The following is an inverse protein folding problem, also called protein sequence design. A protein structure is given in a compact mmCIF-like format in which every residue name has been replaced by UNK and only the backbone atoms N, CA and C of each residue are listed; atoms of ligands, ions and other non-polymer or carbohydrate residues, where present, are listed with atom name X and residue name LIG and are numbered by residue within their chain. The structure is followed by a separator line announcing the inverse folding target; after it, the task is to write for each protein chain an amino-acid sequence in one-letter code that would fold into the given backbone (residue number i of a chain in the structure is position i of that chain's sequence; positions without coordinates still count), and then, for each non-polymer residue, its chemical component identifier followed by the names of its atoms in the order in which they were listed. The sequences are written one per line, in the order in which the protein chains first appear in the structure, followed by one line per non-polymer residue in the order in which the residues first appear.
data_IF_541346064822
#
_entry.id   IF_541346064822
#
_cell.length_a   1.000
_cell.length_b   1.000
_cell.length_c   1.000
_cell.angle_alpha   90.00
_cell.angle_beta   90.00
_cell.angle_gamma   90.00
#
_symmetry.space_group_name_H-M   'P 1'
#
loop_
_entity.id
_entity.type
_entity.pdbx_description
1 polymer ?
#
# COMPACT_ATOMS: atom_id res chain seq x y z
N UNK A 1 -18.30 9.87 -6.83
CA UNK A 1 -19.27 9.71 -7.50
C UNK A 1 -20.21 11.03 -8.12
N UNK A 2 -20.12 11.74 -7.77
CA UNK A 2 -20.26 13.38 -8.60
C UNK A 2 -19.88 13.15 -10.25
N UNK A 3 -18.66 12.64 -10.30
CA UNK A 3 -17.67 12.54 -11.61
C UNK A 3 -18.55 11.61 -12.74
N UNK A 4 -19.43 10.95 -12.11
CA UNK A 4 -20.42 9.98 -12.77
C UNK A 4 -20.79 10.68 -13.79
N UNK A 5 -21.80 12.18 -13.47
CA UNK A 5 -22.39 13.26 -14.15
C UNK A 5 -21.88 13.93 -15.41
N UNK A 6 -20.26 13.50 -15.34
CA UNK A 6 -19.12 13.81 -16.32
C UNK A 6 -19.06 13.60 -17.67
N UNK A 7 -19.03 11.45 -17.33
CA UNK A 7 -19.07 10.73 -18.35
C UNK A 7 -20.25 10.02 -18.83
N UNK A 8 -20.48 10.28 -20.03
CA UNK A 8 -21.79 10.36 -20.84
C UNK A 8 -22.33 8.57 -20.63
N UNK A 9 -21.07 7.39 -20.60
CA UNK A 9 -21.17 6.26 -20.27
C UNK A 9 -21.56 6.04 -18.91
N UNK A 10 -21.30 6.73 -18.05
CA UNK A 10 -22.07 6.77 -16.72
C UNK A 10 -23.33 7.39 -16.40
N UNK A 11 -23.76 8.36 -16.82
CA UNK A 11 -24.34 8.99 -16.46
C UNK A 11 -25.42 8.41 -17.31
N UNK A 12 -25.33 8.08 -18.32
CA UNK A 12 -26.80 7.61 -19.05
C UNK A 12 -27.30 6.41 -18.64
N UNK A 13 -26.59 5.57 -17.90
CA UNK A 13 -27.03 4.92 -16.68
C UNK A 13 -27.90 5.00 -15.20
N UNK A 14 -27.81 6.52 -15.17
CA UNK A 14 -28.47 7.09 -14.23
C UNK A 14 -29.16 8.08 -14.50
N UNK A 15 -30.36 8.13 -15.25
CA UNK A 15 -31.11 8.89 -16.14
C UNK A 15 -32.13 9.62 -15.01
N UNK A 16 -32.90 8.82 -13.84
CA UNK A 16 -33.87 9.06 -13.04
C UNK A 16 -33.12 9.71 -11.62
N UNK A 17 -31.92 9.02 -11.34
CA UNK A 17 -31.33 9.30 -10.16
C UNK A 17 -30.06 9.71 -10.45
N UNK A 18 -28.71 10.24 -9.71
CA UNK A 18 -27.59 10.20 -9.69
C UNK A 18 -27.03 8.69 -8.72
N UNK A 19 -25.72 8.50 -9.13
CA UNK A 19 -24.91 7.33 -8.97
C UNK A 19 -25.36 7.45 -7.41
N UNK A 20 -24.76 8.42 -6.49
CA UNK A 20 -24.95 8.56 -5.26
C UNK A 20 -26.37 8.06 -4.08
N UNK A 21 -27.26 9.04 -5.11
CA UNK A 21 -28.61 8.73 -4.15
C UNK A 21 -28.73 7.31 -4.97
N UNK A 22 -28.56 6.80 -6.00
CA UNK A 22 -28.88 5.36 -6.23
C UNK A 22 -28.25 4.18 -5.33
N UNK A 23 -27.53 4.84 -5.02
CA UNK A 23 -26.82 3.91 -4.10
C UNK A 23 -26.77 3.54 -2.76
N UNK A 24 -27.43 5.44 -2.25
CA UNK A 24 -28.34 5.22 -1.02
C UNK A 24 -29.61 4.17 -1.17
N UNK A 25 -30.02 4.28 -1.57
CA UNK A 25 -31.28 3.81 -2.08
C UNK A 25 -31.26 2.51 -2.07
N UNK A 26 -30.13 1.98 -3.05
CA UNK A 26 -30.27 0.03 -3.21
C UNK A 26 -29.55 -0.31 -1.78
N UNK A 27 -28.73 0.85 -0.76
CA UNK A 27 -28.13 0.12 0.35
C UNK A 27 -29.46 -0.26 1.29
N UNK A 28 -30.41 0.96 1.27
CA UNK A 28 -31.37 1.08 2.41
C UNK A 28 -32.57 0.35 1.46
N UNK A 29 -32.60 -0.19 0.55
CA UNK A 29 -33.60 -1.24 0.30
C UNK A 29 -32.65 -2.68 0.58
N UNK A 30 -31.35 -2.68 0.83
CA UNK A 30 -30.84 -4.64 1.14
C UNK A 30 -31.11 -4.54 2.90
N UNK A 31 -30.97 -3.14 3.30
CA UNK A 31 -31.39 -3.21 5.08
C UNK A 31 -32.83 -3.61 5.58
N UNK A 32 -33.56 -3.01 4.48
CA UNK A 32 -35.16 -3.13 4.57
C UNK A 32 -35.54 -4.25 4.11
N UNK A 33 -34.61 -4.81 3.28
CA UNK A 33 -35.26 -6.67 2.37
C UNK A 33 -34.57 -7.33 2.24
N UNK A 34 -33.60 -8.11 3.01
CA UNK A 34 -32.87 -8.95 3.28
C UNK A 34 -32.77 -9.79 2.94
N UNK A 35 -33.96 -10.23 2.16
CA UNK A 35 -34.34 -11.73 1.28
C UNK A 35 -34.64 -11.28 -0.72
N UNK A 36 -34.31 -9.72 -0.49
CA UNK A 36 -34.42 -9.92 -2.17
C UNK A 36 -33.32 -10.73 -2.73
N UNK A 37 -33.91 -10.88 -3.95
CA UNK A 37 -32.87 -11.74 -4.85
C UNK A 37 -31.19 -11.23 -4.78
N UNK A 38 -31.08 -10.06 -5.12
CA UNK A 38 -29.61 -9.34 -4.97
C UNK A 38 -29.08 -9.11 -4.01
N UNK A 39 -29.76 -9.24 -2.75
CA UNK A 39 -29.76 -8.82 -1.48
C UNK A 39 -28.56 -10.38 -0.93
N UNK A 40 -29.73 -11.11 -1.04
CA UNK A 40 -29.41 -12.60 -1.01
C UNK A 40 -28.24 -13.08 -1.60
N UNK A 41 -28.14 -13.34 -2.63
CA UNK A 41 -27.08 -13.47 -3.50
C UNK A 41 -25.60 -13.19 -2.83
N UNK A 42 -25.43 -11.52 -2.05
CA UNK A 42 -24.10 -11.76 -1.13
C UNK A 42 -24.24 -12.18 0.41
N UNK A 43 -25.49 -12.66 0.52
CA UNK A 43 -25.30 -13.43 1.61
C UNK A 43 -24.60 -14.65 2.06
N UNK A 44 -24.56 -15.71 1.13
CA UNK A 44 -24.05 -16.85 0.79
C UNK A 44 -22.78 -17.12 2.01
N UNK A 45 -21.71 -16.18 1.60
CA UNK A 45 -20.82 -16.34 2.67
C UNK A 45 -20.37 -15.91 3.50
N UNK A 46 -21.20 -14.51 3.77
CA UNK A 46 -21.09 -13.62 5.48
C UNK A 46 -22.30 -13.59 5.74
N UNK A 47 -21.89 -13.74 7.25
CA UNK A 47 -23.16 -13.53 8.31
C UNK A 47 -23.24 -11.92 8.01
N UNK A 48 -22.60 -11.20 7.54
CA UNK A 48 -22.87 -8.99 7.58
C UNK A 48 -23.98 -9.25 6.73
N UNK A 49 -25.08 -8.02 7.26
CA UNK A 49 -26.38 -7.37 5.86
C UNK A 49 -25.70 -6.98 4.70
N UNK A 50 -26.35 -7.62 4.00
CA UNK A 50 -25.62 -7.13 2.35
C UNK A 50 -25.20 -6.09 2.14
N UNK A 51 -25.82 -4.80 2.51
CA UNK A 51 -25.75 -3.16 2.97
C UNK A 51 -24.06 -3.09 2.86
N UNK A 52 -23.83 -4.04 3.95
CA UNK A 52 -22.35 -4.23 4.68
C UNK A 52 -21.20 -4.52 3.42
N UNK A 53 -21.53 -5.26 3.07
CA UNK A 53 -20.73 -6.53 1.90
C UNK A 53 -20.58 -5.31 0.26
N UNK A 54 -21.82 -4.57 0.04
CA UNK A 54 -21.95 -3.77 -0.75
C UNK A 54 -21.12 -2.30 -0.34
N UNK A 55 -20.46 -1.78 1.02
CA UNK A 55 -20.30 -0.74 1.54
C UNK A 55 -18.27 -0.92 1.49
N UNK A 56 -18.26 -2.21 1.92
CA UNK A 56 -16.75 -3.17 1.96
C UNK A 56 -15.87 -3.42 0.34
N UNK A 57 -17.08 -4.17 -0.54
CA UNK A 57 -16.53 -4.39 -1.58
C UNK A 57 -16.37 -2.96 -2.65
N UNK A 58 -17.58 -2.23 -2.59
CA UNK A 58 -17.05 -0.56 -3.05
C UNK A 58 -16.24 0.36 -2.99
N UNK A 59 -15.27 0.20 -1.31
CA UNK A 59 -14.55 0.47 -0.62
C UNK A 59 -13.08 -0.09 -1.03
N UNK A 60 -13.17 -1.01 -1.33
CA UNK A 60 -12.35 -1.86 -1.99
C UNK A 60 -11.65 -1.36 -3.48
N UNK A 61 -12.99 -1.72 -4.18
CA UNK A 61 -12.58 -0.69 -5.43
C UNK A 61 -12.07 0.72 -5.77
N UNK A 62 -12.66 1.73 -4.85
CA UNK A 62 -11.96 3.04 -4.68
C UNK A 62 -10.97 3.27 -4.67
N UNK A 63 -9.94 1.97 -4.01
CA UNK A 63 -8.40 2.13 -3.58
C UNK A 63 -7.80 2.46 -4.83
N UNK A 64 -8.15 1.89 -5.96
CA UNK A 64 -7.14 1.65 -7.15
C UNK A 64 -8.16 2.51 -8.14
N UNK A 65 -7.22 3.38 -9.10
CA UNK A 65 -7.56 4.31 -10.24
C UNK A 65 -8.23 3.29 -11.80
N UNK A 66 -7.68 2.07 -11.63
CA UNK A 66 -8.76 1.06 -12.45
C UNK A 66 -9.98 0.36 -11.48
N UNK A 67 -9.86 -0.09 -10.63
CA UNK A 67 -10.60 -0.64 -9.73
C UNK A 67 -11.62 0.08 -9.85
N UNK A 68 -11.72 1.54 -9.23
CA UNK A 68 -13.35 2.60 -8.87
C UNK A 68 -13.93 2.67 -10.74
N UNK A 69 -13.30 2.23 -11.57
CA UNK A 69 -14.45 2.53 -12.30
C UNK A 69 -15.56 1.64 -12.75
N UNK A 70 -15.07 0.65 -11.86
CA UNK A 70 -15.89 -0.51 -11.67
C UNK A 70 -17.26 -0.26 -10.64
N UNK A 71 -17.25 1.07 -9.87
CA UNK A 71 -18.30 1.41 -8.73
C UNK A 71 -19.36 1.51 -9.59
N UNK A 72 -19.53 2.44 -10.45
CA UNK A 72 -21.17 2.55 -11.22
C UNK A 72 -21.47 1.83 -12.17
N UNK A 73 -20.76 0.82 -12.59
CA UNK A 73 -21.16 -0.80 -13.01
C UNK A 73 -21.90 -1.75 -12.06
N UNK A 74 -21.31 -1.71 -11.02
CA UNK A 74 -21.62 -2.81 -9.60
C UNK A 74 -22.80 -2.10 -8.90
N UNK A 75 -23.24 -0.51 -8.89
CA UNK A 75 -23.87 0.08 -8.08
C UNK A 75 -25.41 -0.40 -9.59
N UNK A 76 -25.01 0.13 -10.91
CA UNK A 76 -26.13 -0.18 -11.99
C UNK A 76 -26.92 -1.56 -12.01
N UNK A 77 -26.26 -2.62 -11.91
CA UNK A 77 -26.66 -3.65 -11.94
C UNK A 77 -27.04 -4.61 -11.00
N UNK A 78 -26.56 -4.09 -9.22
CA UNK A 78 -27.65 -4.21 -7.81
C UNK A 78 -28.79 -3.17 -8.17
N UNK A 79 -28.60 -2.08 -8.40
CA UNK A 79 -30.00 -1.33 -8.43
C UNK A 79 -31.20 -2.09 -9.13
N UNK A 80 -30.64 -2.41 -10.82
CA UNK A 80 -31.24 -3.10 -11.76
C UNK A 80 -31.79 -4.39 -11.76
N UNK A 81 -30.89 -5.17 -10.73
CA UNK A 81 -31.22 -6.90 -10.47
C UNK A 81 -31.46 -7.68 -11.17
N UNK A 82 -31.97 -7.79 -12.33
CA UNK A 82 -32.04 -8.64 -13.43
C UNK A 82 -31.76 -9.93 -13.36
N UNK A 83 -32.30 -11.18 -13.84
CA UNK A 83 -31.91 -12.38 -14.04
C UNK A 83 -30.25 -12.08 -14.96
N UNK A 84 -30.03 -10.93 -15.42
CA UNK A 84 -29.20 -10.96 -16.52
C UNK A 84 -27.47 -10.52 -15.55
N UNK A 85 -28.35 -10.30 -14.15
CA UNK A 85 -27.27 -9.76 -13.30
C UNK A 85 -26.46 -10.69 -12.48
N UNK A 86 -27.38 -11.65 -12.00
CA UNK A 86 -26.85 -12.97 -11.18
C UNK A 86 -25.72 -13.04 -11.29
N UNK A 87 -25.32 -13.85 -12.71
CA UNK A 87 -24.17 -14.55 -12.83
C UNK A 87 -23.04 -13.62 -13.03
N UNK A 88 -23.47 -12.30 -13.29
CA UNK A 88 -22.38 -11.27 -13.24
C UNK A 88 -21.82 -11.13 -11.96
N UNK A 89 -22.71 -10.84 -10.97
CA UNK A 89 -22.55 -10.36 -10.05
C UNK A 89 -21.88 -11.38 -8.91
N UNK A 90 -22.53 -12.56 -8.89
CA UNK A 90 -21.65 -13.40 -8.18
C UNK A 90 -20.20 -13.75 -8.86
N UNK A 91 -20.09 -13.77 -10.17
CA UNK A 91 -18.75 -13.88 -10.29
C UNK A 91 -17.68 -12.43 -9.55
N UNK A 92 -18.65 -10.92 -9.50
CA UNK A 92 -17.68 -10.01 -9.57
C UNK A 92 -17.27 -10.07 -7.66
N UNK A 93 -18.53 -11.14 -6.91
CA UNK A 93 -17.94 -11.01 -5.48
C UNK A 93 -16.88 -12.21 -5.13
N UNK A 94 -17.16 -13.11 -6.14
CA UNK A 94 -16.24 -14.38 -5.90
C UNK A 94 -14.69 -13.49 -6.72
N UNK A 95 -14.67 -13.15 -7.79
CA UNK A 95 -13.35 -12.54 -7.97
C UNK A 95 -12.82 -11.22 -7.22
N UNK A 96 -13.35 -10.48 -6.44
CA UNK A 96 -13.29 -9.38 -5.64
C UNK A 96 -12.63 -10.00 -4.19
N UNK A 97 -12.97 -11.28 -3.61
CA UNK A 97 -12.48 -11.80 -2.64
C UNK A 97 -11.65 -12.72 -2.72
N UNK A 98 -11.10 -13.51 -4.08
CA UNK A 98 -9.80 -14.14 -4.62
C UNK A 98 -8.86 -12.87 -4.54
N UNK A 99 -9.53 -11.95 -5.30
CA UNK A 99 -8.61 -10.89 -5.38
C UNK A 99 -7.16 -10.46 -4.00
N UNK A 100 -8.95 -9.73 -2.99
CA UNK A 100 -8.47 -9.45 -1.57
C UNK A 100 -7.46 -10.18 -1.08
N UNK A 101 -8.34 -11.83 -1.55
CA UNK A 101 -7.33 -13.00 -0.12
C UNK A 101 -6.19 -13.67 -1.07
N UNK A 102 -5.34 -13.03 -2.17
CA UNK A 102 -4.42 -13.35 -3.38
C UNK A 102 -3.38 -13.20 -2.06
N UNK A 103 -2.19 -13.86 -1.91
CA UNK A 103 -0.67 -13.47 -1.79
C UNK A 103 -0.32 -12.67 -1.93
N UNK A 104 0.43 -11.56 -1.27
CA UNK A 104 1.00 -10.59 -1.48
C UNK A 104 2.60 -10.64 -0.74
N UNK A 105 3.41 -10.60 -1.31
CA UNK A 105 5.23 -11.02 -1.26
C UNK A 105 5.67 -9.90 -0.70
N UNK A 106 4.59 -8.39 -0.33
CA UNK A 106 4.68 -7.63 0.42
C UNK A 106 4.49 -7.93 1.65
N UNK A 107 3.24 -8.67 2.36
CA UNK A 107 2.69 -9.52 3.45
C UNK A 107 3.93 -10.24 4.34
N UNK A 108 5.53 -10.33 3.69
CA UNK A 108 6.58 -10.22 4.50
C UNK A 108 7.08 -9.68 5.27
N UNK A 109 6.97 -8.49 4.65
CA UNK A 109 7.61 -7.20 5.02
C UNK A 109 6.80 -6.36 6.12
N UNK A 110 5.61 -6.98 5.97
CA UNK A 110 4.47 -6.14 7.30
C UNK A 110 4.56 -6.70 8.86
N UNK A 111 4.46 -5.67 9.88
CA UNK A 111 4.62 -6.11 11.37
C UNK A 111 3.18 -5.60 11.24
N UNK A 112 2.38 -6.37 11.69
CA UNK A 112 0.74 -6.12 12.24
C UNK A 112 0.78 -5.23 13.68
N UNK A 113 1.76 -6.25 14.51
CA UNK A 113 2.31 -5.95 16.26
C UNK A 113 2.40 -4.49 15.87
N UNK A 114 3.76 -4.08 15.27
CA UNK A 114 4.55 -2.61 14.96
C UNK A 114 3.09 -1.60 14.57
N UNK A 115 2.42 -2.14 13.72
CA UNK A 115 1.09 -1.29 13.38
C UNK A 115 0.15 -1.07 13.90
N UNK A 116 -0.36 -2.03 15.04
CA UNK A 116 -1.43 -1.72 16.06
C UNK A 116 -0.46 -0.95 17.10
N UNK A 117 0.78 -1.40 17.91
CA UNK A 117 1.52 -0.59 18.59
C UNK A 117 1.19 1.08 18.21
N UNK A 118 1.57 1.17 16.89
CA UNK A 118 1.50 2.70 16.87
C UNK A 118 -0.04 3.07 16.52
N UNK A 119 -1.22 2.71 16.13
CA UNK A 119 -2.22 3.25 15.92
C UNK A 119 -3.12 3.24 16.82
N UNK A 120 -2.86 1.85 18.08
CA UNK A 120 -3.36 2.22 19.29
C UNK A 120 -2.46 3.33 20.50
N UNK A 121 -1.46 3.52 20.03
CA UNK A 121 -0.69 4.36 21.28
C UNK A 121 -1.42 5.83 20.82
N UNK A 122 -1.26 6.17 19.39
CA UNK A 122 -0.76 7.53 19.04
C UNK A 122 -2.05 8.34 18.13
N UNK A 123 -3.55 7.29 17.82
CA UNK A 123 -4.01 7.34 16.25
C UNK A 123 -5.46 7.35 16.98
N UNK A 124 -5.47 6.07 17.80
CA UNK A 124 -6.96 5.87 18.34
C UNK A 124 -7.55 6.54 19.38
N UNK A 125 -8.80 7.18 19.08
CA UNK A 125 -9.85 7.35 19.55
C UNK A 125 -9.83 6.93 21.10
N UNK A 126 -9.51 8.09 22.17
CA UNK A 126 -9.78 7.51 23.78
C UNK A 126 -10.00 8.43 24.67
N UNK A 127 -11.20 8.15 25.59
CA UNK A 127 -11.78 6.89 25.66
C UNK A 127 -11.75 6.28 24.69
N UNK A 128 -12.64 4.84 24.53
CA UNK A 128 -12.65 4.17 23.77
C UNK A 128 -14.02 4.51 23.31
N UNK A 129 -15.13 4.72 22.66
CA UNK A 129 -16.74 5.15 22.59
C UNK A 129 -17.13 3.80 22.56
N UNK A 130 -18.81 3.87 22.23
CA UNK A 130 -19.57 2.20 22.21
C UNK A 130 -19.44 1.60 21.40
N UNK A 131 -19.53 0.83 21.27
CA UNK A 131 -19.26 -0.55 19.68
C UNK A 131 -20.30 0.01 18.84
N UNK A 132 -21.79 0.72 19.32
CA UNK A 132 -22.43 1.04 18.26
C UNK A 132 -22.41 2.19 17.85
N UNK A 133 -21.96 3.21 18.34
CA UNK A 133 -21.20 4.53 18.05
C UNK A 133 -19.97 4.02 16.53
N UNK A 134 -19.66 3.43 16.95
CA UNK A 134 -18.44 2.79 15.71
C UNK A 134 -18.73 2.35 14.76
N UNK A 135 -20.09 1.64 14.98
CA UNK A 135 -20.92 0.42 13.87
C UNK A 135 -21.60 1.66 13.73
N UNK A 136 -22.07 2.77 13.56
CA UNK A 136 -22.86 3.88 13.37
C UNK A 136 -21.92 4.69 12.40
N UNK A 137 -20.81 4.75 12.75
CA UNK A 137 -19.76 5.62 11.77
C UNK A 137 -19.75 4.60 10.10
N UNK A 138 -19.79 3.78 10.74
CA UNK A 138 -19.52 2.92 9.33
C UNK A 138 -20.86 2.83 8.87
N UNK A 139 -21.64 2.41 9.17
CA UNK A 139 -22.98 2.09 8.42
C UNK A 139 -23.85 3.70 8.03
N UNK A 140 -23.46 4.54 8.51
CA UNK A 140 -23.21 6.41 7.91
C UNK A 140 -22.59 6.38 6.86
N UNK A 141 -21.66 5.82 6.16
CA UNK A 141 -21.01 5.87 5.01
C UNK A 141 -21.39 5.49 3.91
N UNK A 142 -21.32 6.08 2.72
CA UNK A 142 -21.80 4.80 2.05
C UNK A 142 -20.70 4.02 0.73
N UNK A 143 -19.51 4.46 1.01
CA UNK A 143 -18.28 3.54 0.40
C UNK A 143 -17.40 3.66 1.51
N UNK A 144 -16.97 2.36 2.31
CA UNK A 144 -16.10 2.11 3.45
C UNK A 144 -15.48 1.01 3.36
N UNK A 145 -13.71 1.08 3.19
CA UNK A 145 -12.81 -0.22 3.75
C UNK A 145 -13.48 -1.23 5.01
N UNK A 146 -14.25 -0.27 5.71
CA UNK A 146 -14.94 -1.28 7.13
C UNK A 146 -13.68 -1.82 8.04
N UNK A 147 -14.34 -2.32 8.90
CA UNK A 147 -13.63 -3.25 9.78
C UNK A 147 -12.88 -2.56 10.86
N UNK A 148 -12.83 -1.15 11.38
CA UNK A 148 -12.58 -0.16 12.30
C UNK A 148 -13.16 -0.46 13.62
N UNK A 149 -14.50 -0.92 13.55
CA UNK A 149 -15.56 -1.00 14.55
C UNK A 149 -15.34 -2.12 15.16
N UNK A 150 -14.85 -3.36 14.24
CA UNK A 150 -14.51 -4.69 14.92
C UNK A 150 -12.98 -5.04 15.43
N UNK A 151 -12.13 -3.89 15.60
CA UNK A 151 -10.98 -3.62 16.02
C UNK A 151 -11.08 -3.45 17.95
N UNK A 152 -12.18 -2.90 18.24
CA UNK A 152 -12.21 -2.77 19.91
C UNK A 152 -11.59 -3.48 20.35
N UNK A 153 -11.71 -4.78 20.29
CA UNK A 153 -11.25 -5.96 21.05
C UNK A 153 -9.96 -6.00 21.22
N UNK A 154 -9.06 -6.00 20.06
CA UNK A 154 -7.99 -5.70 20.20
C UNK A 154 -7.59 -4.92 20.37
N UNK A 155 -8.11 -3.07 20.41
CA UNK A 155 -7.88 -1.86 20.95
C UNK A 155 -7.87 -2.23 22.63
N UNK A 156 -8.97 -2.75 23.03
CA UNK A 156 -8.78 -3.08 24.57
C UNK A 156 -8.23 -3.92 25.15
N UNK A 157 -7.65 -5.23 24.38
CA UNK A 157 -6.66 -6.09 25.01
C UNK A 157 -5.57 -5.11 25.03
N UNK A 158 -4.90 -4.48 24.21
CA UNK A 158 -3.51 -3.52 23.77
C UNK A 158 -3.45 -2.54 24.87
N UNK A 159 -4.53 -1.80 24.75
CA UNK A 159 -4.45 -0.84 25.64
C UNK A 159 -4.28 -1.16 27.30
N UNK A 160 -5.49 -2.08 27.73
CA UNK A 160 -5.54 -1.98 29.07
C UNK A 160 -6.67 -0.72 29.48
N UNK A 161 -7.26 -0.18 28.71
CA UNK A 161 -7.32 0.90 28.81
C UNK A 161 -8.80 0.56 30.02
N UNK A 162 -9.01 1.69 30.83
CA UNK A 162 -9.82 1.49 32.03
C UNK A 162 -11.37 2.02 31.91
N UNK A 163 -12.17 2.12 30.21
CA UNK A 163 -13.23 2.36 30.27
C UNK A 163 -14.48 1.48 30.28
N UNK A 164 -15.71 1.55 30.20
CA UNK A 164 -16.76 0.97 30.14
C UNK A 164 -16.57 -0.25 29.33
N UNK A 165 -16.81 0.50 27.97
CA UNK A 165 -16.38 -0.75 26.55
C UNK A 165 -15.21 -1.41 27.30
N UNK A 166 -14.56 -1.31 27.13
CA UNK A 166 -13.25 -2.16 27.59
C UNK A 166 -13.09 -3.04 28.56
N UNK A 167 -14.13 -2.30 29.88
CA UNK A 167 -14.31 -3.48 31.10
C UNK A 167 -15.33 -4.18 30.51
N UNK A 168 -16.23 -4.39 29.92
CA UNK A 168 -17.50 -4.94 29.75
C UNK A 168 -17.00 -6.18 28.71
N UNK A 169 -15.89 -5.91 27.54
CA UNK A 169 -15.15 -6.86 26.97
C UNK A 169 -14.17 -8.13 27.67
N UNK A 170 -13.80 -7.60 28.83
CA UNK A 170 -13.11 -9.08 30.05
C UNK A 170 -11.51 -9.20 29.07
N UNK A 171 -11.52 -8.61 27.92
CA UNK A 171 -9.81 -8.57 26.73
C UNK A 171 -8.76 -8.45 27.31
N UNK A 172 -8.84 -7.81 28.73
CA UNK A 172 -7.30 -6.83 29.10
C UNK A 172 -7.01 -7.63 30.45
N UNK A 173 -7.70 -8.60 30.81
CA UNK A 173 -7.31 -9.40 32.02
C UNK A 173 -6.43 -9.93 32.60
N UNK A 174 -5.21 -10.00 31.40
CA UNK A 174 -4.15 -10.81 31.20
C UNK A 174 -3.25 -10.29 32.33
N UNK A 175 -2.26 -10.85 32.64
CA UNK A 175 -1.15 -10.31 33.43
C UNK A 175 0.41 -9.50 33.41
N UNK A 176 0.10 -9.46 31.95
CA UNK A 176 0.88 -8.78 31.25
C UNK A 176 0.75 -7.28 31.23
N UNK A 177 1.98 -6.41 31.18
CA UNK A 177 1.56 -4.86 30.63
C UNK A 177 0.67 -4.39 29.54
N UNK A 178 -0.12 -3.69 29.55
CA UNK A 178 -0.47 -3.03 27.88
C UNK A 178 0.82 -3.06 26.70
N UNK A 179 0.39 -3.00 25.26
CA UNK A 179 1.11 -3.52 24.45
C UNK A 179 0.88 -1.58 23.83
N UNK A 180 1.27 -1.00 24.71
CA UNK A 180 1.27 0.38 24.25
C UNK A 180 2.40 1.30 24.79
N UNK A 181 2.99 2.19 24.28
CA UNK A 181 3.83 3.52 24.71
C UNK A 181 3.14 4.73 25.09
N UNK A 182 3.53 5.30 25.83
CA UNK A 182 3.39 6.82 26.16
C UNK A 182 3.79 7.82 25.28
N UNK A 183 2.93 8.30 25.33
CA UNK A 183 2.96 9.71 23.92
C UNK A 183 4.07 10.87 24.26
N UNK A 184 4.89 10.77 23.55
CA UNK A 184 6.19 11.61 24.23
C UNK A 184 5.72 13.30 24.29
N UNK A 185 6.81 13.84 23.97
CA UNK A 185 6.48 15.81 24.03
C UNK A 185 5.86 16.21 22.59
N UNK A 186 6.90 15.41 21.62
CA UNK A 186 6.16 15.84 20.19
C UNK A 186 4.95 15.41 19.72
N UNK A 187 3.97 14.83 20.04
CA UNK A 187 2.65 14.04 19.85
C UNK A 187 1.77 15.01 20.06
N UNK A 188 0.84 15.27 18.92
CA UNK A 188 -0.01 16.77 18.59
C UNK A 188 0.83 18.06 18.62
N UNK A 189 1.72 18.12 18.29
CA UNK A 189 2.09 19.30 18.87
C UNK A 189 2.93 19.74 16.76
N UNK A 190 2.60 20.56 16.54
CA UNK A 190 2.94 20.92 15.07
C UNK A 190 4.73 21.12 15.17
N UNK A 191 5.28 20.53 13.96
CA UNK A 191 6.46 21.15 13.75
C UNK A 191 7.15 22.40 13.31
N UNK A 192 8.10 22.54 13.57
CA UNK A 192 8.38 23.72 13.15
C UNK A 192 9.99 23.70 11.86
N UNK A 193 9.51 24.08 10.82
CA UNK A 193 10.07 24.23 9.53
C UNK A 193 11.61 25.27 9.90
N UNK A 194 12.86 24.37 9.74
CA UNK A 194 13.92 25.20 10.24
C UNK A 194 14.21 26.08 8.64
N UNK A 195 15.09 27.35 9.22
CA UNK A 195 15.21 28.37 8.36
C UNK A 195 15.93 28.10 6.75
N UNK A 196 16.74 26.82 6.92
CA UNK A 196 17.38 26.18 5.54
C UNK A 196 16.82 25.05 5.42
N UNK A 197 15.28 24.60 5.42
CA UNK A 197 14.92 23.75 5.19
C UNK A 197 13.43 24.02 4.43
N UNK A 198 12.87 23.13 3.55
CA UNK A 198 11.76 23.28 2.78
C UNK A 198 10.62 22.09 3.21
N UNK A 199 9.60 22.47 2.89
CA UNK A 199 8.52 21.36 3.01
C UNK A 199 7.62 21.36 1.37
N UNK A 200 7.77 20.27 0.65
CA UNK A 200 6.89 19.71 0.19
C UNK A 200 6.19 18.67 -0.03
N UNK A 201 4.47 19.01 0.47
CA UNK A 201 3.55 18.06 0.12
C UNK A 201 3.00 17.76 -1.02
N UNK A 202 2.61 16.37 -1.45
CA UNK A 202 2.01 15.90 -2.60
C UNK A 202 0.86 15.47 -1.81
N UNK A 203 -0.68 15.53 -2.44
CA UNK A 203 -2.05 15.01 -2.36
C UNK A 203 -2.62 15.17 -3.06
N UNK A 204 -4.46 14.43 -3.03
CA UNK A 204 -4.93 14.39 -4.11
C UNK A 204 -6.50 14.23 -3.59
N UNK A 205 -7.12 14.66 -4.40
CA UNK A 205 -8.65 14.94 -4.02
C UNK A 205 -9.98 14.11 -3.91
N UNK A 206 -8.57 12.76 -4.69
CA UNK A 206 -9.87 11.42 -4.77
C UNK A 206 -9.11 10.62 -3.61
N UNK A 207 -8.24 10.90 -3.04
CA UNK A 207 -7.23 9.69 -1.92
C UNK A 207 -8.38 9.57 -1.19
N UNK A 208 -8.73 8.01 -1.26
CA UNK A 208 -9.66 7.63 0.13
C UNK A 208 -8.96 6.70 1.33
N UNK A 209 -7.63 7.01 1.53
CA UNK A 209 -6.96 6.71 2.60
C UNK A 209 -6.35 8.01 3.53
N UNK A 210 -6.14 8.92 2.42
CA UNK A 210 -5.57 10.22 3.25
C UNK A 210 -6.58 11.35 2.92
N UNK A 211 -7.47 11.38 3.05
CA UNK A 211 -8.65 12.51 2.61
C UNK A 211 -7.54 13.88 2.43
N UNK A 212 -7.83 14.44 1.41
CA UNK A 212 -7.02 15.66 0.91
C UNK A 212 -6.89 16.50 2.16
N UNK A 213 -8.50 17.22 2.33
CA UNK A 213 -8.53 17.85 3.91
C UNK A 213 -7.29 17.90 4.84
N UNK A 214 -6.79 16.80 5.09
CA UNK A 214 -6.23 16.39 5.72
C UNK A 214 -4.55 17.00 5.73
N UNK A 215 -4.14 16.89 4.29
CA UNK A 215 -3.03 17.72 3.60
C UNK A 215 -3.03 18.95 3.76
N UNK A 216 -4.21 19.65 3.81
CA UNK A 216 -4.95 21.13 3.83
C UNK A 216 -4.44 21.75 5.47
N UNK A 217 -4.81 20.80 6.11
CA UNK A 217 -4.55 20.55 8.00
C UNK A 217 -3.01 20.96 8.14
N UNK A 218 -2.69 19.65 7.80
CA UNK A 218 -0.92 19.43 7.77
C UNK A 218 -0.19 20.57 7.74
N UNK A 219 -0.50 21.16 5.89
CA UNK A 219 -0.03 21.91 5.67
C UNK A 219 -0.06 23.93 6.15
N UNK A 220 -1.26 23.91 6.66
CA UNK A 220 -1.82 25.05 8.08
C UNK A 220 -0.77 24.81 9.16
N UNK A 221 -0.97 23.61 10.05
CA UNK A 221 -0.10 23.50 10.81
C UNK A 221 1.11 23.40 11.51
N UNK A 222 2.54 23.14 9.87
CA UNK A 222 3.37 23.15 9.97
C UNK A 222 3.77 24.44 10.71
N UNK A 223 4.97 25.00 11.21
CA UNK A 223 5.34 26.46 11.78
C UNK A 223 6.48 27.04 10.84
N UNK A 224 5.79 27.43 9.85
CA UNK A 224 7.40 27.93 9.06
C UNK A 224 6.65 27.92 7.31
N UNK A 225 7.08 29.34 6.49
CA UNK A 225 6.53 29.94 5.26
C UNK A 225 7.18 28.71 4.30
N UNK A 226 7.99 28.38 4.68
CA UNK A 226 8.51 27.61 3.09
C UNK A 226 7.95 25.94 3.03
N UNK A 227 6.82 26.47 2.76
CA UNK A 227 6.09 24.99 2.16
C UNK A 227 5.21 25.05 1.55
N UNK A 228 4.83 23.89 0.47
CA UNK A 228 3.94 23.81 -1.12
C UNK A 228 3.13 22.64 -1.48
N UNK A 229 2.12 22.79 -1.55
CA UNK A 229 1.22 21.56 -1.32
C UNK A 229 0.67 21.57 -3.20
N UNK A 230 1.13 20.63 -3.67
CA UNK A 230 0.69 20.26 -5.05
C UNK A 230 -0.39 19.55 -5.00
N UNK A 231 -1.79 19.72 -5.40
CA UNK A 231 -2.90 18.92 -5.20
C UNK A 231 -2.87 18.43 -6.78
N UNK A 232 -3.06 17.02 -6.82
CA UNK A 232 -3.90 16.23 -7.35
C UNK A 232 -5.42 16.01 -7.76
N UNK A 233 -5.95 16.36 -9.01
CA UNK A 233 -7.24 16.06 -9.04
C UNK A 233 -7.91 14.14 -8.51
N UNK A 234 -7.24 13.47 -9.29
CA UNK A 234 -8.19 12.50 -9.08
C UNK A 234 -7.05 10.94 -8.96
N UNK A 235 -6.04 11.28 -8.27
CA UNK A 235 -4.82 10.57 -8.04
C UNK A 235 -5.69 9.56 -6.76
N UNK A 236 -5.37 8.52 -6.58
CA UNK A 236 -5.36 7.35 -5.43
C UNK A 236 -4.33 7.56 -4.51
N UNK A 237 -4.49 6.61 -3.38
CA UNK A 237 -3.35 6.87 -2.08
C UNK A 237 -2.00 6.64 -2.61
N UNK A 238 -0.91 7.76 -2.11
CA UNK A 238 0.81 7.22 -2.63
C UNK A 238 0.63 7.95 -4.05
N UNK A 239 0.40 9.35 -4.19
CA UNK A 239 0.55 10.23 -5.64
C UNK A 239 1.82 10.07 -5.65
N UNK A 240 2.77 9.36 -5.06
CA UNK A 240 4.48 9.48 -5.94
C UNK A 240 3.99 7.69 -7.02
N UNK A 241 3.10 6.91 -6.65
CA UNK A 241 2.77 6.31 -7.64
C UNK A 241 1.69 6.06 -8.52
N UNK A 242 0.36 6.95 -7.79
CA UNK A 242 -0.81 6.62 -8.64
C UNK A 242 -1.30 7.99 -9.27
N UNK A 243 -0.35 9.13 -9.58
CA UNK A 243 0.12 10.16 -10.73
C UNK A 243 0.32 9.85 -12.32
N UNK A 244 -0.20 8.43 -12.89
CA UNK A 244 0.93 7.97 -14.35
C UNK A 244 0.21 9.19 -15.29
N UNK A 245 1.27 9.62 -16.30
CA UNK A 245 0.81 10.75 -16.96
C UNK A 245 0.15 9.94 -18.68
N UNK A 246 0.53 8.56 -18.47
CA UNK A 246 -0.03 7.89 -19.99
C UNK A 246 -0.81 6.83 -18.91
N UNK A 247 -1.75 6.29 -19.71
CA UNK A 247 -2.75 4.86 -19.36
C UNK A 247 -1.56 3.56 -19.55
N UNK A 248 -0.20 3.82 -19.98
CA UNK A 248 0.97 2.48 -19.59
C UNK A 248 1.19 2.16 -18.57
N UNK A 249 1.48 1.04 -18.44
CA UNK A 249 1.71 0.19 -17.01
C UNK A 249 3.10 0.64 -16.68
N UNK A 250 4.28 1.03 -17.60
CA UNK A 250 5.33 1.44 -17.49
C UNK A 250 5.50 3.16 -17.79
N UNK A 251 4.39 4.12 -17.43
CA UNK A 251 4.46 5.28 -17.50
C UNK A 251 4.91 5.69 -15.91
N UNK A 252 5.84 6.84 -16.58
CA UNK A 252 6.29 8.15 -15.65
C UNK A 252 5.25 8.78 -14.78
N UNK A 253 5.48 8.83 -13.05
CA UNK A 253 4.39 9.44 -12.40
C UNK A 253 4.92 11.01 -12.42
N UNK A 254 4.05 11.77 -12.17
CA UNK A 254 4.04 13.42 -12.11
C UNK A 254 4.38 13.37 -10.57
N UNK A 255 4.07 12.60 -9.46
CA UNK A 255 4.89 12.67 -8.47
C UNK A 255 6.23 12.11 -8.22
N UNK A 256 6.62 11.76 -9.13
CA UNK A 256 7.63 10.65 -8.85
C UNK A 256 8.98 12.27 -9.34
N UNK A 257 8.34 12.87 -10.59
CA UNK A 257 8.94 14.09 -11.85
C UNK A 257 8.96 14.88 -10.54
N UNK A 258 7.83 15.12 -9.60
CA UNK A 258 8.01 16.46 -8.54
C UNK A 258 9.49 16.48 -7.05
N UNK A 259 9.41 14.97 -6.89
CA UNK A 259 9.65 14.38 -6.20
C UNK A 259 11.46 14.66 -6.38
N UNK A 260 11.89 14.32 -7.57
CA UNK A 260 13.18 14.34 -8.61
C UNK A 260 13.59 15.85 -8.64
N UNK A 261 12.57 16.65 -9.15
CA UNK A 261 13.16 18.29 -9.36
C UNK A 261 13.17 18.88 -7.89
N UNK A 262 12.38 18.24 -6.82
CA UNK A 262 12.59 19.28 -5.32
C UNK A 262 13.54 18.60 -5.05
N UNK A 263 14.13 17.39 -5.02
CA UNK A 263 15.54 16.89 -4.88
C UNK A 263 16.37 17.23 -5.46
N UNK A 264 16.69 17.55 -6.58
CA UNK A 264 17.50 18.21 -7.95
C UNK A 264 17.70 19.48 -7.93
N UNK A 265 16.94 19.91 -7.22
CA UNK A 265 17.05 21.78 -6.52
C UNK A 265 17.54 22.09 -5.45
N UNK A 266 17.87 20.90 -4.52
CA UNK A 266 18.07 21.12 -3.03
C UNK A 266 17.01 21.69 -2.00
N UNK A 267 15.80 21.42 -2.76
CA UNK A 267 14.31 21.65 -1.83
C UNK A 267 14.32 22.96 -2.02
N UNK A 268 14.51 23.96 -2.95
CA UNK A 268 13.95 25.09 -3.48
C UNK A 268 12.44 24.81 -4.32
N UNK A 269 11.63 25.07 -3.27
CA UNK A 269 10.41 25.35 -4.04
C UNK A 269 10.07 26.39 -5.27
N UNK A 270 10.75 27.18 -4.92
CA UNK A 270 10.55 27.77 -6.12
C UNK A 270 11.14 27.40 -7.48
N UNK A 271 11.74 26.60 -7.37
CA UNK A 271 12.66 25.87 -8.74
C UNK A 271 12.02 24.28 -8.96
N UNK A 272 10.80 24.00 -8.72
CA UNK A 272 10.03 22.69 -8.74
C UNK A 272 9.70 23.03 -9.99
N UNK A 273 10.25 21.91 -11.21
CA UNK A 273 9.57 22.04 -12.32
C UNK A 273 7.94 20.96 -12.10
N UNK A 274 6.83 21.57 -12.47
CA UNK A 274 5.75 21.56 -12.02
C UNK A 274 4.50 21.14 -13.47
N UNK A 275 5.17 20.88 -14.93
CA UNK A 275 4.81 20.98 -16.42
C UNK A 275 4.09 19.72 -16.45
N UNK A 276 4.60 18.56 -15.43
CA UNK A 276 3.84 17.52 -15.58
C UNK A 276 2.65 17.56 -14.80
N UNK A 277 2.33 18.44 -13.66
CA UNK A 277 0.67 18.82 -13.29
C UNK A 277 -0.13 19.17 -14.40
N UNK A 278 0.37 19.72 -15.32
CA UNK A 278 -0.48 20.27 -16.01
C UNK A 278 -1.08 19.48 -17.75
N UNK A 279 -0.19 18.41 -17.43
CA UNK A 279 0.07 17.22 -18.48
C UNK A 279 -1.01 15.93 -17.88
N UNK A 280 -1.30 15.91 -16.63
CA UNK A 280 -1.99 15.13 -15.78
C UNK A 280 -3.36 14.42 -17.12
N UNK A 281 -3.51 13.25 -16.85
CA UNK A 281 -4.62 12.17 -17.58
C UNK A 281 -5.78 13.37 -17.43
N UNK A 282 -7.11 13.06 -18.38
CA UNK A 282 -7.93 13.90 -17.96
C UNK A 282 -9.11 12.34 -16.90
N UNK A 283 -9.77 13.08 -16.59
CA UNK A 283 -10.72 11.86 -15.59
C UNK A 283 -11.47 10.70 -16.31
N UNK A 284 -11.10 9.79 -16.66
CA UNK A 284 -11.84 8.75 -17.15
C UNK A 284 -12.71 7.49 -16.37
N UNK A 285 -13.81 7.27 -16.69
CA UNK A 285 -14.58 5.80 -15.70
C UNK A 285 -15.10 4.95 -16.83
N UNK A 286 -14.58 5.01 -18.31
CA UNK A 286 -14.26 3.66 -18.52
C UNK A 286 -13.60 2.15 -18.27
N UNK A 287 -14.08 1.08 -17.85
CA UNK A 287 -13.96 0.55 -17.42
C UNK A 287 -12.49 -0.44 -18.44
N UNK A 288 -11.40 -0.96 -17.96
CA UNK A 288 -10.72 -1.19 -18.86
C UNK A 288 -11.38 -2.92 -19.47
N UNK A 289 -10.95 -3.32 -20.43
CA UNK A 289 -11.38 -4.65 -21.08
C UNK A 289 -10.82 -5.81 -19.64
N UNK A 290 -9.56 -5.74 -19.69
CA UNK A 290 -8.64 -6.91 -18.70
C UNK A 290 -9.36 -6.89 -17.56
N UNK A 291 -10.14 -5.55 -16.65
CA UNK A 291 -10.48 -5.41 -15.50
C UNK A 291 -12.03 -5.97 -15.64
N UNK A 292 -12.89 -5.40 -16.62
CA UNK A 292 -14.38 -6.05 -16.91
C UNK A 292 -13.99 -7.90 -17.44
N UNK A 293 -12.79 -8.39 -18.08
CA UNK A 293 -12.98 -9.60 -18.18
C UNK A 293 -12.56 -10.24 -16.65
N UNK A 294 -11.72 -9.75 -15.70
CA UNK A 294 -11.29 -10.06 -14.82
C UNK A 294 -12.86 -10.51 -13.95
N UNK A 295 -13.05 -9.20 -13.27
CA UNK A 295 -14.53 -8.48 -12.36
C UNK A 295 -15.44 -9.45 -12.85
N UNK A 296 -16.35 -9.01 -14.26
CA UNK A 296 -17.20 -8.87 -14.52
C UNK A 296 -17.31 -10.23 -15.91
N UNK A 297 -16.48 -10.92 -16.34
CA UNK A 297 -16.69 -11.78 -17.28
C UNK A 297 -17.67 -11.49 -18.64
N UNK A 298 -17.33 -10.23 -18.94
CA UNK A 298 -18.05 -9.69 -19.60
C UNK A 298 -17.35 -8.41 -20.64
N UNK A 299 -17.79 -8.29 -21.57
CA UNK A 299 -17.36 -7.08 -23.01
C UNK A 299 -18.09 -6.13 -22.49
N UNK A 300 -18.66 -5.68 -21.79
CA UNK A 300 -19.83 -4.83 -21.30
C UNK A 300 -19.90 -4.47 -19.73
N UNK A 301 -19.22 -3.62 -18.68
CA UNK A 301 -19.59 -3.57 -17.81
C UNK A 301 -21.04 -3.26 -17.09
N UNK A 302 -21.67 -2.93 -18.05
CA UNK A 302 -23.12 -2.08 -17.82
C UNK A 302 -24.38 -3.24 -18.42
N UNK A 303 -24.28 -3.47 -19.33
CA UNK A 303 -25.54 -4.00 -20.23
C UNK A 303 -24.48 -5.41 -20.22
N UNK A 304 -23.78 -6.30 -20.44
CA UNK A 304 -23.08 -7.46 -21.26
C UNK A 304 -23.72 -8.40 -20.08
N UNK A 305 -23.80 -9.45 -21.00
CA UNK A 305 -23.91 -10.85 -20.43
C UNK A 305 -22.89 -11.41 -19.68
N UNK A 306 -23.01 -12.15 -18.69
CA UNK A 306 -21.63 -13.44 -18.40
C UNK A 306 -21.57 -14.43 -19.42
N UNK A 307 -20.08 -14.53 -19.34
CA UNK A 307 -19.14 -15.40 -20.91
C UNK A 307 -18.08 -16.25 -19.89
N UNK A 308 -18.13 -17.29 -19.36
CA UNK A 308 -17.35 -17.65 -18.46
C UNK A 308 -16.41 -17.69 -19.45
N UNK A 309 -15.71 -17.84 -20.94
CA UNK A 309 -14.51 -17.81 -21.43
C UNK A 309 -13.98 -16.71 -21.73
N UNK A 310 -14.38 -15.04 -20.93
CA UNK A 310 -13.45 -14.11 -20.89
C UNK A 310 -13.26 -14.00 -19.28
N UNK A 311 -13.19 -14.43 -18.58
CA UNK A 311 -12.06 -14.31 -16.78
C UNK A 311 -11.04 -14.64 -17.64
N UNK A 312 -10.94 -16.45 -18.16
CA UNK A 312 -9.76 -16.91 -18.43
C UNK A 312 -8.68 -16.27 -19.46
N UNK A 313 -9.25 -15.13 -19.73
CA UNK A 313 -8.22 -14.50 -21.10
C UNK A 313 -7.97 -12.83 -20.14
N UNK A 314 -8.61 -12.59 -18.91
CA UNK A 314 -7.94 -11.60 -18.08
C UNK A 314 -6.87 -11.78 -17.29
N UNK A 315 -6.83 -12.67 -16.59
CA UNK A 315 -5.96 -13.55 -15.40
C UNK A 315 -4.56 -13.38 -16.01
N UNK A 316 -4.07 -12.96 -17.70
CA UNK A 316 -2.94 -12.88 -18.03
C UNK A 316 -1.96 -11.42 -17.13
N UNK A 317 -3.02 -10.21 -16.73
CA UNK A 317 -2.90 -9.18 -17.13
C UNK A 317 -3.17 -8.57 -16.02
N UNK A 318 -3.97 -8.95 -14.88
CA UNK A 318 -4.81 -8.30 -13.69
C UNK A 318 -3.70 -8.49 -12.66
N UNK A 319 -2.57 -8.63 -12.33
CA UNK A 319 -1.72 -8.24 -10.67
C UNK A 319 -0.59 -7.11 -11.27
N UNK A 320 -1.20 -6.08 -10.36
CA UNK A 320 0.16 -5.20 -9.90
C UNK A 320 1.05 -5.57 -9.15
N UNK A 321 0.20 -7.20 -8.72
CA UNK A 321 2.09 -8.16 -8.18
C UNK A 321 3.00 -8.56 -8.88
N UNK A 322 3.75 -6.82 -9.26
CA UNK A 322 4.97 -7.35 -9.46
C UNK A 322 5.36 -8.40 -10.72
N UNK A 323 4.41 -8.10 -12.36
CA UNK A 323 5.61 -8.76 -13.52
C UNK A 323 7.17 -8.95 -12.88
N UNK A 324 7.76 -8.03 -11.89
CA UNK A 324 9.09 -8.23 -11.69
C UNK A 324 9.84 -9.41 -11.37
N UNK A 325 8.78 -10.25 -10.44
CA UNK A 325 9.00 -11.22 -9.46
C UNK A 325 9.62 -12.94 -10.66
N UNK A 326 8.75 -12.74 -11.75
CA UNK A 326 9.35 -14.00 -12.68
C UNK A 326 11.18 -13.86 -13.21
N UNK A 327 11.16 -11.96 -13.73
CA UNK A 327 12.50 -11.85 -14.08
C UNK A 327 13.44 -12.04 -12.81
N UNK A 328 13.09 -11.58 -11.67
CA UNK A 328 14.48 -11.62 -10.39
C UNK A 328 13.95 -13.09 -9.85
N UNK A 329 13.00 -13.98 -10.05
CA UNK A 329 13.51 -15.34 -9.25
C UNK A 329 14.53 -15.94 -10.62
N UNK A 330 14.38 -15.83 -11.68
CA UNK A 330 15.14 -16.09 -12.88
C UNK A 330 16.46 -15.35 -12.74
N UNK A 331 16.42 -14.46 -12.58
CA UNK A 331 18.19 -13.59 -12.40
C UNK A 331 18.62 -13.93 -10.89
N UNK A 332 17.94 -14.30 -10.00
CA UNK A 332 18.22 -14.94 -8.32
C UNK A 332 19.24 -16.50 -8.89
N UNK A 333 18.08 -16.94 -9.48
CA UNK A 333 18.64 -18.55 -9.60
C UNK A 333 19.91 -18.54 -10.60
N UNK A 334 19.75 -17.43 -11.43
CA UNK A 334 21.08 -17.35 -12.18
C UNK A 334 22.02 -17.31 -11.13
N UNK A 335 22.41 -16.22 -10.95
CA UNK A 335 22.94 -15.60 -9.86
C UNK A 335 23.82 -16.72 -8.53
N UNK A 336 22.33 -17.43 -8.26
CA UNK A 336 23.26 -18.41 -7.42
C UNK A 336 23.90 -19.54 -8.06
N UNK A 337 23.43 -20.03 -9.26
CA UNK A 337 24.28 -21.27 -9.87
C UNK A 337 25.42 -20.77 -10.11
N UNK A 338 25.88 -18.64 -10.23
CA UNK A 338 27.10 -18.62 -10.58
C UNK A 338 28.15 -18.74 -9.00
N UNK A 339 27.08 -18.10 -8.14
CA UNK A 339 27.84 -18.59 -7.10
C UNK A 339 28.07 -19.54 -6.38
N UNK A 340 27.72 -20.69 -6.71
CA UNK A 340 28.03 -22.04 -6.55
C UNK A 340 29.34 -22.49 -6.98
N UNK A 341 29.19 -22.07 -8.45
CA UNK A 341 30.43 -22.89 -9.55
C UNK A 341 31.32 -21.58 -8.69
N UNK A 342 31.57 -20.83 -8.16
CA UNK A 342 32.66 -19.76 -8.37
C UNK A 342 33.36 -20.64 -7.29
N UNK A 343 32.43 -20.86 -5.78
CA UNK A 343 32.60 -21.11 -4.58
C UNK A 343 33.14 -22.78 -5.05
N UNK A 344 33.00 -23.51 -5.85
CA UNK A 344 33.63 -24.99 -6.41
C UNK A 344 34.86 -24.94 -6.94
N UNK A 345 35.30 -23.81 -8.11
CA UNK A 345 36.42 -23.40 -8.38
C UNK A 345 37.33 -22.66 -7.46
N UNK A 346 36.98 -21.77 -6.25
CA UNK A 346 37.62 -21.29 -5.24
C UNK A 346 38.09 -22.31 -4.37
N UNK A 347 37.43 -23.65 -3.98
CA UNK A 347 37.57 -24.62 -3.57
C UNK A 347 38.28 -25.83 -4.00
N UNK A 348 38.62 -25.61 -5.72
CA UNK A 348 39.49 -26.36 -6.54
C UNK A 348 40.43 -25.86 -6.38
N UNK A 349 40.76 -24.58 -6.47
CA UNK A 349 42.21 -23.53 -6.60
C UNK A 349 42.80 -24.17 -4.77
N UNK A 350 42.00 -23.65 -4.33
CA UNK A 350 42.45 -24.38 -2.60
C UNK A 350 42.84 -25.12 -2.11
N UNK A 351 42.33 -26.20 -3.44
CA UNK A 351 42.58 -28.04 -2.65
C UNK A 351 44.12 -28.40 -3.64
N UNK A 352 44.10 -27.56 -4.96
CA UNK A 352 45.16 -27.96 -5.49
C UNK A 352 46.49 -27.11 -5.26
N UNK A 353 46.21 -25.81 -4.19
CA UNK A 353 47.34 -25.29 -3.62
C UNK A 353 47.82 -25.99 -2.20
N UNK A 354 46.87 -26.57 -2.05
CA UNK A 354 47.08 -27.01 -0.47
C UNK A 354 47.73 -28.50 -1.15
N UNK A 355 47.36 -29.22 -1.57
CA UNK A 355 48.31 -30.52 -2.03
C UNK A 355 49.42 -30.20 -2.84
N UNK A 356 49.80 -28.73 -3.66
CA UNK A 356 51.33 -28.43 -3.65
C UNK A 356 51.76 -28.31 -2.79
N UNK A 357 51.37 -27.46 -1.56
CA UNK A 357 51.97 -27.16 -0.43
C UNK A 357 52.68 -28.37 -0.05
N UNK A 358 51.64 -29.59 0.25
CA UNK A 358 52.10 -30.94 1.28
C UNK A 358 53.24 -31.82 0.28
N UNK A 359 53.08 -31.94 -1.20
CA UNK A 359 53.79 -31.56 -2.00
C UNK A 359 55.39 -31.26 -1.68
N UNK A 360 55.37 -30.30 -1.55
CA UNK A 360 57.16 -29.59 -1.34
C UNK A 360 57.48 -29.96 -0.17
N UNK A 361 56.64 -30.17 0.92
CA UNK A 361 57.19 -30.38 2.42
C UNK A 361 58.17 -31.66 2.57
N UNK A 362 57.38 -32.42 1.19
CA UNK A 362 57.96 -34.22 1.07
C UNK A 362 59.53 -34.10 0.53
N UNK A 363 60.11 -33.06 -0.38
CA UNK A 363 61.18 -33.25 -1.29
C UNK A 363 62.47 -32.01 -0.98
N UNK A 364 62.55 -31.54 0.35
CA UNK A 364 63.48 -30.75 0.65
C UNK A 364 64.01 -31.36 2.27
N UNK A 365 64.68 -32.57 1.91
CA UNK A 365 66.28 -33.16 2.88
C UNK A 365 66.93 -32.18 2.44
N UNK A 366 68.04 -31.83 3.05
CA UNK A 366 68.99 -31.23 3.47
C UNK A 366 70.07 -30.60 2.21
N UNK A 367 70.86 -29.03 2.46
CA UNK A 367 71.75 -28.47 2.38
C UNK A 367 71.89 -27.42 3.56
N UNK A 368 72.75 -27.65 4.09
CA UNK A 368 73.32 -26.35 4.71
C UNK A 368 73.93 -25.55 4.14
N UNK A 369 73.74 -24.49 4.28
CA UNK A 369 74.98 -22.94 4.29
C UNK A 369 74.53 -22.23 5.07
N UNK A 370 76.04 -21.74 6.15
CA UNK A 370 75.56 -20.69 6.61
C UNK A 370 75.96 -20.04 5.89
N UNK A 371 75.44 -18.36 6.45
CA UNK A 371 76.05 -16.95 6.04
C UNK A 371 75.74 -15.66 7.70
N UNK A 372 76.94 -15.90 7.91
CA UNK A 372 77.50 -15.00 8.85
C UNK A 372 77.14 -13.56 8.23
N UNK A 373 76.68 -12.53 9.01
CA UNK A 373 77.21 -11.13 8.48
C UNK A 373 77.36 -10.49 10.43
N UNK A 374 78.66 -9.44 10.30
CA UNK A 374 79.03 -8.69 11.28
C UNK A 374 78.16 -7.11 11.16
N UNK A 375 77.93 -6.37 12.39
CA UNK A 375 78.47 -5.12 13.02
C UNK A 375 78.84 -4.23 11.54
N UNK A 376 78.32 -2.97 11.83
CA UNK A 376 78.76 -1.65 12.43
C UNK A 376 78.02 -0.82 12.05
N UNK A 377 77.33 0.33 12.79
CA UNK A 377 76.95 1.95 12.97
C UNK A 377 76.69 2.67 11.93
N UNK A 378 76.55 3.78 11.77
CA UNK A 378 76.10 4.68 13.03
C UNK A 378 75.08 5.95 12.36
N UNK A 379 74.62 6.31 13.66
CA UNK A 379 73.91 7.65 13.44
C UNK A 379 73.13 8.56 13.08
N UNK A 380 71.69 9.31 13.22
CA UNK A 380 71.87 9.96 14.76
C UNK A 380 70.43 10.71 15.30
N UNK A 381 69.95 11.13 15.95
CA UNK A 381 69.26 11.72 16.80
C UNK A 381 68.49 12.74 16.80
N UNK A 382 67.41 13.07 17.26
CA UNK A 382 66.92 13.88 18.33
C UNK A 382 65.66 13.43 19.35
N UNK A 383 65.38 13.16 20.34
CA UNK A 383 64.59 13.40 21.08
C UNK A 383 63.91 14.42 20.99
N UNK A 384 62.54 14.98 22.27
CA UNK A 384 62.11 14.79 24.06
C UNK A 384 60.41 15.09 23.77
N UNK A 385 60.12 15.07 24.36
CA UNK A 385 58.98 14.78 25.27
C UNK A 385 58.67 16.20 26.11
N UNK A 386 57.23 16.46 26.11
CA UNK A 386 56.20 17.06 27.44
C UNK A 386 56.44 18.65 27.79
N UNK A 387 55.30 19.28 28.06
CA UNK A 387 55.23 19.89 29.18
C UNK A 387 53.30 19.92 29.21
N UNK A 388 52.79 19.92 30.44
CA UNK A 388 51.34 20.41 31.32
C UNK A 388 51.77 21.77 31.12
N UNK A 389 50.67 22.98 31.18
CA UNK A 389 50.20 23.84 32.21
C UNK A 389 48.73 23.91 31.76
#
# INVERSE_FOLDING_TARGET
MALCASQSECSDKFISTDLSTTLTNLITDFDNNPHSACAALLKDESSDPASYIVREALGSLLQSVNMRTLIPPIVYRLNRCSSEDTDVLTHFFKALNTYQNSPDEENAFESSLLYYLIVFSEMWEKPQVSSSEMLERFVNSKISNGGTYLEIPQYCAFSKENSTVCNELDVGSYGANGIIYERDHYWNKSASIPTHASVLLLSSKLDPQTPHKYAEYLLEALDGSNKELITFDYATHGTLWTTPLTDDDESETCGMKLLLSYVSNNGDLGGLDKVCVDEMPAFNLTVPLVYSHYFLSTDNAYDGVYDASLSASGSTGGGSASKSSSKYKTVFIVFLVFFVVALGIAGFFWYRWYKIKLQKTDTTDDKFVEISTPIEQDQSISSVTAQRV
#
